data_IF_959784033764
#
_entry.id   IF_959784033764
#
_cell.length_a   1.000
_cell.length_b   1.000
_cell.length_c   1.000
_cell.angle_alpha   90.00
_cell.angle_beta   90.00
_cell.angle_gamma   90.00
#
_symmetry.space_group_name_H-M   'P 1'
#
loop_
_entity.id
_entity.type
_entity.pdbx_description
1 polymer ?
#
# COMPACT_ATOMS: atom_id res chain seq x y z
N UNK A 1 40.81 -4.95 24.50
CA UNK A 1 39.37 -4.38 24.42
C UNK A 1 39.23 -3.92 22.95
N UNK A 2 37.97 -4.99 22.35
CA UNK A 2 37.63 -4.19 21.04
C UNK A 2 36.15 -3.17 21.64
N UNK A 3 36.27 -1.85 21.20
CA UNK A 3 35.89 -1.00 21.28
C UNK A 3 34.64 -1.37 20.29
N UNK A 4 33.18 -1.45 20.22
CA UNK A 4 32.64 -1.59 19.11
C UNK A 4 31.77 -0.42 18.67
N UNK A 5 32.54 0.27 17.69
CA UNK A 5 32.15 1.77 17.68
C UNK A 5 30.84 1.41 16.98
N UNK A 6 29.38 1.73 17.60
CA UNK A 6 28.21 1.45 16.65
C UNK A 6 28.43 2.82 16.04
N UNK A 7 27.69 3.16 14.92
CA UNK A 7 27.90 4.46 14.68
C UNK A 7 26.24 5.38 14.77
N UNK A 8 26.52 6.14 16.20
CA UNK A 8 26.03 6.84 16.11
C UNK A 8 25.23 7.98 14.89
N UNK A 9 24.36 7.17 14.24
CA UNK A 9 23.80 8.58 13.41
C UNK A 9 23.13 9.53 14.38
N UNK A 10 23.75 10.72 14.06
CA UNK A 10 23.05 11.40 15.26
C UNK A 10 21.75 11.87 14.43
N UNK A 11 20.90 12.03 15.47
CA UNK A 11 19.60 13.15 15.16
C UNK A 11 19.58 13.81 14.36
N UNK A 12 19.92 13.82 13.44
CA UNK A 12 19.50 15.24 12.12
C UNK A 12 18.34 15.07 11.96
N UNK A 13 17.48 15.93 12.37
CA UNK A 13 15.87 16.15 11.95
C UNK A 13 15.72 15.16 10.68
N UNK A 14 15.04 13.80 11.10
CA UNK A 14 14.41 13.26 9.92
C UNK A 14 13.60 14.09 9.00
N UNK A 15 14.41 14.30 7.68
CA UNK A 15 13.38 15.11 6.83
C UNK A 15 12.09 14.97 6.85
N UNK A 16 11.41 16.30 6.27
CA UNK A 16 9.49 16.22 6.68
C UNK A 16 8.68 15.39 5.89
N UNK A 17 10.12 14.50 4.63
CA UNK A 17 9.34 13.53 4.01
C UNK A 17 10.83 12.58 3.36
N UNK A 18 10.80 11.74 2.66
CA UNK A 18 11.96 10.79 2.82
C UNK A 18 11.66 9.58 1.46
N UNK A 19 12.50 9.59 0.06
CA UNK A 19 11.91 8.24 -0.89
C UNK A 19 11.61 7.15 -0.55
N UNK A 20 11.33 6.34 -1.00
CA UNK A 20 10.81 5.06 -0.99
C UNK A 20 12.26 4.35 -0.46
N UNK A 21 13.25 4.49 -1.09
CA UNK A 21 14.77 4.33 -0.51
C UNK A 21 15.42 4.30 0.35
N UNK A 22 15.14 5.43 0.75
CA UNK A 22 15.58 6.06 2.51
C UNK A 22 14.30 5.80 3.08
N UNK A 23 13.25 5.34 3.42
CA UNK A 23 12.57 4.70 4.36
C UNK A 23 12.30 3.36 4.37
N UNK A 24 12.72 2.25 3.61
CA UNK A 24 13.02 0.94 3.98
C UNK A 24 14.77 1.64 4.35
N UNK A 25 15.47 2.12 4.10
CA UNK A 25 16.67 1.94 5.16
C UNK A 25 16.43 2.56 6.86
N UNK A 26 15.84 3.89 6.32
CA UNK A 26 15.06 4.35 7.97
C UNK A 26 14.49 2.97 8.64
N UNK A 27 13.85 2.74 8.18
CA UNK A 27 12.45 1.74 8.86
C UNK A 27 13.66 0.20 9.27
N UNK A 28 14.29 -0.18 8.48
CA UNK A 28 15.25 -1.49 8.67
C UNK A 28 16.12 -1.03 9.42
N UNK A 29 16.71 0.17 9.91
CA UNK A 29 18.03 0.18 10.92
C UNK A 29 16.92 0.40 12.54
N UNK A 30 15.78 0.86 12.39
CA UNK A 30 14.83 1.38 13.14
C UNK A 30 14.58 0.50 14.19
N UNK A 31 13.84 -0.86 13.29
CA UNK A 31 12.98 -1.79 13.88
C UNK A 31 14.28 -2.78 13.94
N UNK A 32 15.20 -3.36 13.16
CA UNK A 32 15.78 -4.05 12.75
C UNK A 32 15.17 -5.42 12.18
N UNK A 33 14.26 -5.11 11.28
CA UNK A 33 13.38 -5.95 10.65
C UNK A 33 14.24 -5.25 8.66
N UNK A 34 13.85 -6.53 8.17
CA UNK A 34 14.57 -6.28 6.49
C UNK A 34 13.28 -6.32 6.16
N UNK A 35 13.05 -4.59 5.68
CA UNK A 35 12.22 -4.21 4.31
C UNK A 35 12.56 -4.21 3.20
N UNK A 36 11.48 -4.39 2.86
CA UNK A 36 12.17 -3.78 1.14
C UNK A 36 11.09 -3.15 0.83
N UNK A 37 11.41 -2.70 -0.71
CA UNK A 37 10.22 -1.56 -1.51
C UNK A 37 9.04 -2.42 -2.06
N UNK A 38 8.76 -3.32 -2.06
CA UNK A 38 7.64 -3.95 -2.20
C UNK A 38 6.33 -3.82 -0.43
N UNK A 39 7.13 -4.17 0.19
CA UNK A 39 6.29 -4.08 1.32
C UNK A 39 5.78 -3.02 1.67
N UNK A 40 6.43 -1.65 1.53
CA UNK A 40 6.09 -0.09 1.60
C UNK A 40 4.91 -0.18 0.41
N UNK A 41 5.10 -0.28 -0.93
CA UNK A 41 4.05 -0.56 -2.07
C UNK A 41 2.88 -1.34 -1.25
N UNK A 42 3.09 -2.65 -0.57
CA UNK A 42 1.96 -3.40 -0.46
C UNK A 42 0.80 -2.95 0.97
N UNK A 43 1.92 -2.16 2.11
CA UNK A 43 1.01 -1.40 2.56
C UNK A 43 0.47 -0.33 2.27
N UNK A 44 0.77 0.48 1.42
CA UNK A 44 0.13 1.48 0.71
C UNK A 44 -0.93 1.10 0.03
N UNK A 45 -0.79 0.23 -0.93
CA UNK A 45 -1.86 -0.26 -1.43
C UNK A 45 -3.46 -0.97 -0.48
N UNK A 46 -2.60 -1.35 0.37
CA UNK A 46 -3.59 -1.71 1.29
C UNK A 46 -4.46 -0.76 2.68
N UNK A 47 -4.07 0.50 2.12
CA UNK A 47 -4.18 1.72 3.00
C UNK A 47 -3.88 1.44 4.44
N UNK A 48 -2.67 0.95 4.65
CA UNK A 48 -2.23 0.78 5.47
C UNK A 48 -1.37 2.18 6.17
N UNK A 49 -0.96 2.96 5.57
CA UNK A 49 -0.03 3.91 4.63
C UNK A 49 -0.17 4.99 3.89
N UNK A 50 -0.06 6.26 3.68
CA UNK A 50 -0.56 6.73 2.56
C UNK A 50 1.02 7.02 1.69
N UNK A 51 0.89 7.16 0.34
CA UNK A 51 2.15 8.07 -0.22
C UNK A 51 2.14 8.88 -0.65
N UNK A 52 3.25 9.56 -0.92
CA UNK A 52 2.83 11.59 -1.65
C UNK A 52 3.75 11.28 -2.59
N UNK A 53 3.51 12.15 -3.35
CA UNK A 53 3.94 12.55 -4.55
C UNK A 53 5.16 14.08 -4.90
N UNK A 54 6.57 13.79 -4.97
CA UNK A 54 7.07 15.07 -4.88
C UNK A 54 7.42 15.58 -6.12
N UNK A 55 6.95 16.90 -6.53
CA UNK A 55 6.46 17.06 -7.70
C UNK A 55 7.88 18.48 -7.27
N UNK A 56 9.47 18.36 -8.54
CA UNK A 56 10.13 19.27 -8.20
C UNK A 56 9.62 20.18 -9.16
N UNK A 57 8.97 20.10 -10.34
CA UNK A 57 8.53 21.31 -11.14
C UNK A 57 7.11 22.13 -10.35
N UNK A 58 6.53 23.08 -10.89
CA UNK A 58 5.56 23.37 -9.97
C UNK A 58 4.55 22.49 -11.26
N UNK A 59 3.27 22.14 -10.20
CA UNK A 59 1.90 21.95 -10.63
C UNK A 59 0.64 22.55 -10.47
N UNK A 60 -0.05 22.89 -11.18
CA UNK A 60 -1.45 22.88 -11.21
C UNK A 60 -2.64 22.02 -10.63
N UNK A 61 -3.56 22.29 -9.96
CA UNK A 61 -4.53 21.97 -9.22
C UNK A 61 -5.93 22.57 -9.30
N UNK A 62 -6.69 21.78 -9.54
CA UNK A 62 -8.47 22.08 -9.40
C UNK A 62 -9.14 21.23 -8.89
N UNK A 63 -10.17 21.73 -8.11
CA UNK A 63 -11.19 20.66 -7.33
C UNK A 63 -11.90 19.96 -8.08
N UNK A 64 -11.75 18.89 -8.16
CA UNK A 64 -12.43 17.61 -8.50
C UNK A 64 -14.03 17.48 -7.68
N UNK A 65 -15.50 17.93 -8.75
CA UNK A 65 -16.58 17.26 -8.62
C UNK A 65 -16.48 16.32 -8.08
N UNK A 66 -17.65 15.32 -6.81
CA UNK A 66 -17.92 14.97 -6.28
C UNK A 66 -19.41 14.94 -6.16
N UNK A 67 -19.78 13.48 -6.23
CA UNK A 67 -21.38 13.37 -6.20
C UNK A 67 -21.50 12.06 -5.51
N UNK A 68 -22.23 12.10 -4.00
CA UNK A 68 -22.79 11.00 -3.66
C UNK A 68 -20.71 10.10 -3.11
N UNK A 69 -19.88 11.13 -3.04
CA UNK A 69 -18.33 10.72 -2.56
C UNK A 69 -17.95 9.88 -4.14
N UNK A 70 -18.35 9.89 -5.14
CA UNK A 70 -17.76 9.68 -6.54
C UNK A 70 -17.26 10.57 -7.30
N UNK A 71 -16.47 10.39 -8.02
CA UNK A 71 -15.52 11.24 -9.05
C UNK A 71 -16.35 11.52 -10.24
N UNK A 72 -17.45 12.68 -10.62
CA UNK A 72 -17.80 13.17 -11.85
C UNK A 72 -17.32 12.62 -12.68
N UNK A 73 -17.32 12.38 -13.92
CA UNK A 73 -17.04 12.51 -15.39
C UNK A 73 -17.74 13.13 -16.14
N UNK A 74 -17.22 13.91 -17.11
CA UNK A 74 -17.75 14.54 -18.40
C UNK A 74 -17.32 14.39 -19.30
N UNK A 75 -17.81 14.64 -20.55
CA UNK A 75 -17.81 14.57 -21.94
C UNK A 75 -16.34 15.32 -22.63
N UNK A 76 -15.55 15.20 -23.08
CA UNK A 76 -14.73 16.39 -23.83
C UNK A 76 -15.22 16.40 -24.69
N UNK A 77 -15.14 18.00 -25.10
CA UNK A 77 -15.38 18.69 -26.62
C UNK A 77 -14.83 17.63 -27.38
N UNK A 78 -15.80 17.78 -28.95
CA UNK A 78 -15.78 16.67 -29.98
C UNK A 78 -15.42 17.62 -31.15
N UNK A 79 -13.93 18.46 -30.62
CA UNK A 79 -12.66 18.81 -31.30
C UNK A 79 -12.06 18.18 -31.40
N UNK A 80 -11.12 17.72 -32.57
CA UNK A 80 -10.31 16.83 -32.46
C UNK A 80 -8.64 17.19 -31.80
N UNK A 81 -8.54 18.71 -31.77
CA UNK A 81 -7.36 18.94 -30.68
C UNK A 81 -7.55 18.66 -29.52
N UNK A 82 -9.19 19.42 -29.21
CA UNK A 82 -9.12 18.94 -27.49
C UNK A 82 -8.97 17.55 -26.92
N UNK A 83 -9.72 16.90 -28.02
CA UNK A 83 -9.65 15.46 -27.53
C UNK A 83 -8.48 14.65 -27.14
N UNK A 84 -7.07 15.06 -28.69
CA UNK A 84 -5.67 15.04 -28.20
C UNK A 84 -5.15 15.92 -27.12
N UNK A 85 -5.61 16.81 -26.70
CA UNK A 85 -4.77 17.35 -25.61
C UNK A 85 -4.97 17.12 -24.53
N UNK A 86 -6.69 17.03 -23.95
CA UNK A 86 -7.19 16.74 -22.88
C UNK A 86 -7.47 14.97 -22.76
N UNK A 87 -7.34 14.05 -23.72
CA UNK A 87 -7.36 12.58 -23.62
C UNK A 87 -5.81 12.15 -23.34
N UNK A 88 -6.09 11.03 -22.34
CA UNK A 88 -4.99 10.27 -22.99
C UNK A 88 -4.84 9.41 -23.79
N UNK A 89 -3.48 8.77 -23.88
CA UNK A 89 -3.04 8.70 -25.58
C UNK A 89 -4.60 7.17 -26.16
N UNK A 90 -4.82 5.86 -24.98
CA UNK A 90 -5.45 5.14 -25.29
C UNK A 90 -6.91 4.87 -25.07
N UNK A 91 -7.42 6.86 -24.42
CA UNK A 91 -8.29 6.82 -24.00
C UNK A 91 -8.77 7.65 -25.89
N UNK A 92 -7.73 8.55 -26.29
CA UNK A 92 -8.11 9.02 -27.48
C UNK A 92 -8.20 8.03 -28.95
N UNK A 93 -7.30 7.31 -28.81
CA UNK A 93 -7.29 6.21 -30.18
C UNK A 93 -8.79 5.54 -29.74
N UNK A 94 -9.15 4.89 -28.46
CA UNK A 94 -10.19 3.81 -28.53
C UNK A 94 -11.88 4.76 -28.22
N UNK A 95 -11.59 5.94 -28.74
CA UNK A 95 -12.88 7.48 -28.36
C UNK A 95 -13.10 7.00 -27.49
N UNK A 96 -12.42 7.15 -26.21
CA UNK A 96 -12.95 7.14 -24.38
C UNK A 96 -13.14 8.56 -24.66
N UNK A 97 -13.97 8.90 -25.11
CA UNK A 97 -14.36 10.82 -24.07
C UNK A 97 -14.41 11.60 -23.16
N UNK A 98 -14.22 10.70 -22.27
CA UNK A 98 -14.58 10.98 -20.87
C UNK A 98 -13.15 11.40 -19.92
N UNK A 99 -13.46 13.01 -19.48
CA UNK A 99 -12.26 13.71 -18.51
C UNK A 99 -13.33 13.65 -17.04
N UNK A 100 -12.42 13.80 -15.91
CA UNK A 100 -12.33 14.23 -14.80
C UNK A 100 -13.66 15.71 -15.09
N UNK A 101 -14.83 16.06 -14.08
CA UNK A 101 -14.99 17.30 -14.29
C UNK A 101 -14.50 18.13 -12.84
N UNK A 102 -14.42 19.09 -13.23
CA UNK A 102 -13.21 19.69 -12.36
C UNK A 102 -14.27 21.19 -12.18
N UNK A 103 -13.99 21.86 -11.17
CA UNK A 103 -14.22 23.58 -10.42
C UNK A 103 -13.64 24.22 -9.77
N UNK A 104 -14.00 25.43 -9.68
CA UNK A 104 -13.08 26.57 -9.17
C UNK A 104 -11.97 26.70 -9.99
N UNK A 105 -11.08 27.36 -9.57
CA UNK A 105 -10.31 28.08 -10.24
C UNK A 105 -8.66 27.02 -10.28
N UNK A 106 -7.55 27.46 -10.62
CA UNK A 106 -6.99 26.61 -10.87
C UNK A 106 -5.80 27.48 -10.09
N UNK A 107 -4.92 26.62 -9.02
CA UNK A 107 -4.33 27.11 -8.49
C UNK A 107 -2.77 26.37 -7.94
N UNK A 108 -1.51 27.35 -8.24
CA UNK A 108 -0.18 26.37 -8.36
C UNK A 108 -0.34 25.99 -6.89
N UNK A 109 0.07 24.59 -6.74
CA UNK A 109 0.59 24.45 -5.58
C UNK A 109 1.87 24.75 -4.87
N UNK A 110 1.61 25.45 -3.54
CA UNK A 110 2.34 26.02 -2.89
C UNK A 110 3.65 24.70 -2.13
N UNK A 111 3.17 23.60 -1.90
CA UNK A 111 3.97 22.46 -1.47
C UNK A 111 4.07 21.72 -2.46
N UNK A 112 5.26 21.12 -2.62
CA UNK A 112 5.80 20.09 -3.61
C UNK A 112 5.39 19.08 -3.64
N UNK A 113 4.66 18.91 -2.30
CA UNK A 113 4.51 17.15 -1.59
C UNK A 113 3.07 17.13 -1.84
N UNK A 114 2.36 16.12 -2.37
CA UNK A 114 0.78 15.96 -2.67
C UNK A 114 0.67 14.46 -2.16
N UNK A 115 -0.57 14.88 -1.36
CA UNK A 115 -0.23 13.20 -0.81
C UNK A 115 -1.85 12.90 -2.16
N UNK A 116 -1.40 11.49 -2.05
CA UNK A 116 -2.09 10.44 -3.16
C UNK A 116 -3.36 10.02 -2.94
N UNK A 117 -4.61 9.94 -2.67
CA UNK A 117 -5.39 9.29 -2.70
C UNK A 117 -5.26 7.82 -2.98
N UNK A 118 -4.46 7.44 -3.79
CA UNK A 118 -4.38 6.35 -4.83
C UNK A 118 -5.89 5.82 -4.96
N UNK A 119 -6.81 6.61 -5.65
CA UNK A 119 -7.74 6.00 -6.19
C UNK A 119 -7.91 6.13 -7.96
N UNK A 120 -7.45 6.57 -8.56
CA UNK A 120 -6.79 7.04 -9.85
C UNK A 120 -5.70 5.70 -10.62
N UNK A 121 -4.79 6.67 -11.65
CA UNK A 121 -3.80 6.24 -12.03
C UNK A 121 -2.58 6.06 -11.31
N UNK A 122 -2.85 6.91 -10.14
CA UNK A 122 -1.50 6.18 -9.01
C UNK A 122 -1.46 4.61 -8.44
N UNK A 123 -2.72 4.66 -8.17
CA UNK A 123 -3.15 3.46 -7.86
C UNK A 123 -2.39 2.30 -8.89
N UNK A 124 -2.14 2.22 -10.48
CA UNK A 124 -1.88 1.57 -11.25
C UNK A 124 -0.30 1.54 -11.15
N UNK A 125 0.07 2.83 -11.03
CA UNK A 125 1.69 2.48 -10.81
C UNK A 125 2.30 2.25 -9.84
N UNK A 126 1.41 2.25 -8.18
CA UNK A 126 2.13 1.87 -7.68
C UNK A 126 1.98 -0.12 -7.59
N UNK A 127 1.25 -0.30 -8.35
CA UNK A 127 0.82 -1.87 -8.96
C UNK A 127 2.15 -2.03 -9.67
N UNK A 128 2.20 -1.38 -10.75
CA UNK A 128 3.67 -1.60 -11.52
C UNK A 128 5.19 -1.76 -10.65
N UNK A 129 4.64 -0.74 -9.89
CA UNK A 129 6.32 -0.74 -8.66
C UNK A 129 6.61 -1.95 -8.20
N UNK A 130 4.87 -2.67 -7.34
CA UNK A 130 5.50 -3.60 -6.64
C UNK A 130 5.88 -4.72 -7.55
N UNK A 131 4.92 -4.94 -8.64
CA UNK A 131 5.12 -6.12 -9.29
C UNK A 131 6.91 -6.21 -9.84
N UNK A 132 7.18 -4.74 -9.82
CA UNK A 132 9.16 -4.90 -11.01
C UNK A 132 9.56 -5.24 -9.03
N UNK A 133 9.69 -4.52 -8.30
CA UNK A 133 9.79 -4.93 -6.55
C UNK A 133 10.09 -6.33 -6.22
N UNK A 134 8.76 -6.97 -7.29
CA UNK A 134 8.89 -8.61 -7.00
C UNK A 134 9.40 -9.00 -8.38
N UNK A 135 9.80 -8.74 -8.66
CA UNK A 135 10.31 -9.63 -10.47
C UNK A 135 9.22 -10.16 -10.94
N UNK A 136 7.87 -9.65 -10.83
CA UNK A 136 6.96 -10.94 -11.27
C UNK A 136 6.49 -10.04 -12.74
N UNK A 137 5.05 -10.50 -13.79
CA UNK A 137 4.95 -9.72 -14.71
C UNK A 137 4.39 -8.31 -13.97
N UNK A 138 4.39 -7.22 -14.92
CA UNK A 138 3.44 -5.88 -14.56
C UNK A 138 1.95 -7.08 -14.67
N UNK A 139 1.09 -6.24 -13.62
CA UNK A 139 -0.32 -6.83 -14.24
C UNK A 139 -0.39 -5.77 -15.52
N UNK A 140 -1.27 -6.57 -16.24
CA UNK A 140 -1.73 -6.49 -17.43
C UNK A 140 -2.52 -5.21 -17.00
N UNK A 141 -2.17 -4.39 -17.66
CA UNK A 141 -3.33 -2.86 -17.84
C UNK A 141 -4.59 -3.91 -18.49
N UNK A 142 -5.29 -4.01 -17.62
CA UNK A 142 -6.91 -4.31 -18.23
C UNK A 142 -7.11 -3.57 -20.09
N UNK A 143 -7.03 -3.88 -21.05
CA UNK A 143 -7.67 -3.30 -21.96
C UNK A 143 -9.17 -1.91 -21.55
N UNK A 144 -9.18 -2.14 -20.15
CA UNK A 144 -10.57 -1.03 -19.74
C UNK A 144 -9.24 -0.61 -18.62
N UNK A 145 -8.36 -0.16 -18.40
CA UNK A 145 -7.50 0.70 -17.50
C UNK A 145 -7.45 2.04 -18.25
N UNK A 146 -8.15 2.83 -17.48
CA UNK A 146 -8.27 4.16 -17.93
C UNK A 146 -7.32 5.09 -17.25
N UNK A 147 -6.69 6.33 -17.95
CA UNK A 147 -5.77 6.91 -16.79
C UNK A 147 -6.40 8.42 -17.67
N UNK A 148 -7.61 8.61 -15.95
CA UNK A 148 -7.62 10.08 -16.12
C UNK A 148 -6.76 11.62 -15.62
N UNK A 149 -5.38 10.72 -15.54
CA UNK A 149 -4.62 11.81 -14.87
C UNK A 149 -4.07 11.67 -13.51
N UNK A 150 -3.29 12.42 -12.86
CA UNK A 150 -3.16 12.14 -11.24
C UNK A 150 -4.03 12.80 -10.34
N UNK A 151 -4.24 12.58 -9.48
CA UNK A 151 -4.80 13.01 -8.39
C UNK A 151 -4.44 13.23 -6.95
N UNK A 152 -4.56 14.58 -6.28
CA UNK A 152 -3.80 14.46 -4.47
C UNK A 152 -4.68 15.04 -3.70
N UNK A 153 -4.80 14.97 -2.73
CA UNK A 153 -5.76 15.27 -1.53
C UNK A 153 -5.01 16.60 -0.63
N UNK A 154 -5.72 17.57 -0.75
CA UNK A 154 -5.42 18.65 0.13
C UNK A 154 -6.88 19.04 0.81
N UNK A 155 -6.34 18.54 2.11
CA UNK A 155 -7.72 19.01 3.49
C UNK A 155 -8.53 18.41 3.33
N UNK A 156 -8.59 16.84 3.07
CA UNK A 156 -9.86 16.20 2.91
C UNK A 156 -10.38 16.34 1.10
N UNK A 157 -10.54 17.15 0.60
CA UNK A 157 -10.90 17.69 -0.53
C UNK A 157 -9.91 16.89 -1.94
N UNK A 158 -10.44 16.00 -2.87
CA UNK A 158 -9.48 15.83 -4.06
C UNK A 158 -9.37 16.81 -5.45
N UNK A 159 -7.97 16.89 -5.62
CA UNK A 159 -7.91 18.12 -6.98
C UNK A 159 -7.48 16.92 -7.60
N UNK A 160 -7.64 17.93 -9.03
CA UNK A 160 -6.59 16.82 -10.15
C UNK A 160 -5.93 17.93 -10.74
N UNK A 161 -4.27 16.67 -11.00
CA UNK A 161 -3.10 17.68 -11.52
C UNK A 161 -3.01 17.85 -12.96
N UNK A 162 -2.66 19.21 -13.08
CA UNK A 162 -2.10 19.80 -14.03
C UNK A 162 -1.16 20.30 -14.26
N UNK A 163 -0.47 20.09 -15.82
CA UNK A 163 0.92 20.99 -16.42
C UNK A 163 0.33 21.79 -17.17
N UNK A 164 1.36 23.27 -16.92
CA UNK A 164 0.83 24.30 -17.95
C UNK A 164 1.64 24.30 -19.00
N UNK A 165 1.18 24.22 -20.51
CA UNK A 165 2.16 24.85 -21.95
C UNK A 165 0.64 25.22 -22.76
N UNK A 166 1.82 25.37 -23.88
CA UNK A 166 0.73 25.64 -25.00
C UNK A 166 0.05 24.53 -25.63
N UNK A 167 -1.25 24.77 -26.19
CA UNK A 167 -1.67 23.82 -26.89
C UNK A 167 -0.31 23.42 -28.41
N UNK A 168 0.18 23.94 -29.19
CA UNK A 168 1.01 23.58 -29.76
C UNK A 168 1.61 22.57 -29.42
N UNK A 169 2.60 23.12 -27.92
CA UNK A 169 3.59 22.11 -27.05
C UNK A 169 2.84 20.72 -26.89
N UNK A 170 1.66 21.02 -25.78
CA UNK A 170 1.17 19.73 -25.59
C UNK A 170 0.17 18.59 -27.07
N UNK A 171 0.28 19.31 -28.45
CA UNK A 171 0.50 18.48 -29.31
C UNK A 171 1.15 18.01 -29.93
N UNK A 172 2.29 18.26 -30.31
CA UNK A 172 3.72 17.59 -30.34
C UNK A 172 3.85 16.89 -29.16
N UNK A 173 3.58 17.12 -27.94
CA UNK A 173 3.85 15.79 -27.02
C UNK A 173 2.99 14.72 -27.12
N UNK A 174 1.63 14.88 -27.07
CA UNK A 174 0.70 13.73 -27.81
C UNK A 174 1.13 13.00 -29.02
N UNK A 175 1.25 13.56 -29.93
CA UNK A 175 1.58 13.54 -31.26
C UNK A 175 2.72 12.03 -31.12
N UNK A 176 3.77 12.46 -30.11
CA UNK A 176 4.75 11.32 -30.28
C UNK A 176 4.76 10.31 -29.48
N UNK A 177 3.37 10.33 -28.74
CA UNK A 177 2.97 9.24 -27.90
C UNK A 177 1.97 8.38 -28.56
N UNK A 178 1.22 8.62 -29.82
CA UNK A 178 0.22 8.11 -31.17
C UNK A 178 1.36 6.97 -31.57
N UNK A 179 0.57 5.76 -31.90
CA UNK A 179 0.95 4.96 -32.95
C UNK A 179 1.58 5.27 -34.46
N UNK A 180 2.93 4.83 -35.00
CA UNK A 180 3.29 5.46 -36.20
C UNK A 180 2.19 5.45 -37.42
N UNK A 181 1.27 4.45 -37.19
CA UNK A 181 0.42 4.63 -38.59
C UNK A 181 -1.27 5.65 -38.12
N UNK A 182 -1.07 6.17 -37.03
CA UNK A 182 -1.96 7.03 -37.02
C UNK A 182 -1.40 8.42 -36.55
N UNK A 183 -0.23 8.67 -36.04
CA UNK A 183 0.11 9.99 -36.07
C UNK A 183 0.42 11.42 -37.20
N UNK A 184 0.77 10.61 -38.41
CA UNK A 184 0.83 11.16 -39.14
C UNK A 184 -0.52 11.74 -39.57
N UNK A 185 -1.43 10.68 -40.02
CA UNK A 185 -2.74 11.67 -40.05
C UNK A 185 -3.35 12.68 -39.32
N UNK A 186 -3.48 12.98 -38.19
CA UNK A 186 -3.36 13.52 -36.94
C UNK A 186 -3.08 14.83 -36.91
N UNK A 187 -1.83 14.59 -37.30
CA UNK A 187 -0.65 15.66 -37.63
C UNK A 187 -0.82 16.44 -39.28
N UNK A 188 -1.28 16.03 -39.81
CA UNK A 188 -1.34 16.61 -40.92
C UNK A 188 -3.33 17.41 -40.94
N UNK A 189 -4.39 17.17 -40.27
CA UNK A 189 -5.44 17.61 -39.88
C UNK A 189 -5.43 18.32 -39.03
N UNK A 190 -4.31 18.69 -38.55
CA UNK A 190 -4.33 19.89 -37.46
C UNK A 190 -3.57 20.89 -37.84
N UNK A 191 -2.43 20.79 -38.92
CA UNK A 191 -1.49 21.65 -39.64
C UNK A 191 -2.81 22.68 -40.41
N UNK A 192 -3.27 21.78 -40.98
CA UNK A 192 -4.70 22.40 -41.96
C UNK A 192 -6.16 23.63 -40.63
N UNK A 193 -5.42 23.19 -39.25
CA UNK A 193 -6.73 23.86 -38.83
C UNK A 193 -6.65 25.54 -38.02
N UNK A 194 -5.51 26.40 -38.85
CA UNK A 194 -5.04 27.51 -38.23
C UNK A 194 -4.05 27.49 -36.88
N UNK A 195 -3.09 28.12 -36.92
CA UNK A 195 -2.32 28.29 -35.99
C UNK A 195 -2.32 29.03 -34.98
N UNK A 196 -2.99 30.46 -35.46
CA UNK A 196 -3.12 31.19 -34.08
C UNK A 196 -3.62 30.81 -32.95
N UNK A 197 -4.31 30.34 -32.91
CA UNK A 197 -5.08 29.89 -31.24
C UNK A 197 -4.36 29.32 -30.55
N UNK A 198 -3.40 28.58 -30.96
CA UNK A 198 -2.42 27.51 -30.09
C UNK A 198 -1.14 28.26 -29.49
N UNK A 199 -0.94 29.63 -29.46
CA UNK A 199 -0.03 30.21 -28.47
C UNK A 199 0.01 30.48 -26.74
N UNK A 200 -1.56 30.30 -26.82
CA UNK A 200 -2.11 30.44 -25.25
C UNK A 200 -1.32 29.52 -24.32
N UNK A 201 -1.26 29.85 -23.52
CA UNK A 201 -0.66 28.82 -22.31
C UNK A 201 -1.94 28.31 -21.94
N UNK A 202 -2.37 27.08 -21.54
CA UNK A 202 -3.59 26.26 -21.07
C UNK A 202 -3.23 25.41 -19.82
N UNK A 203 -4.24 24.73 -19.19
CA UNK A 203 -4.05 23.89 -18.11
C UNK A 203 -4.55 22.52 -18.54
N UNK A 204 -3.66 21.33 -18.93
CA UNK A 204 -4.11 19.99 -19.13
C UNK A 204 -3.75 18.88 -18.32
N UNK A 205 -4.71 17.48 -17.86
CA UNK A 205 -4.98 16.99 -17.34
C UNK A 205 -3.10 15.98 -17.44
N UNK A 206 -2.67 15.99 -16.19
CA UNK A 206 -1.08 15.14 -16.49
C UNK A 206 -1.69 14.05 -16.08
N UNK A 207 -1.16 13.43 -17.41
CA UNK A 207 -1.19 11.55 -17.73
C UNK A 207 -0.29 10.62 -17.37
N UNK A 208 1.04 11.38 -17.16
CA UNK A 208 2.52 10.91 -16.99
C UNK A 208 3.25 11.27 -16.25
N UNK A 209 3.90 10.60 -14.86
CA UNK A 209 4.28 11.41 -13.95
C UNK A 209 5.63 11.90 -14.88
N UNK A 210 6.30 13.42 -14.26
CA UNK A 210 7.24 14.24 -14.97
C UNK A 210 8.85 13.31 -14.93
N UNK A 211 9.51 13.25 -15.47
CA UNK A 211 11.31 12.47 -14.78
C UNK A 211 11.34 13.32 -12.94
N UNK A 212 10.87 14.32 -12.80
CA UNK A 212 11.75 14.82 -12.00
C UNK A 212 10.28 14.95 -10.82
N UNK A 213 9.73 14.02 -10.68
CA UNK A 213 8.83 13.42 -9.82
C UNK A 213 8.38 12.23 -9.46
N UNK A 214 8.30 12.07 -8.40
CA UNK A 214 8.61 10.37 -7.47
C UNK A 214 7.55 10.46 -5.91
N UNK A 215 7.24 9.19 -5.82
CA UNK A 215 6.65 8.71 -5.07
C UNK A 215 7.32 8.48 -3.49
N UNK A 216 6.83 9.25 -2.72
CA UNK A 216 7.67 9.84 -1.48
C UNK A 216 6.77 9.19 -0.40
N UNK A 217 7.34 9.35 1.12
CA UNK A 217 6.72 9.00 2.16
C UNK A 217 6.62 9.88 3.30
N UNK A 218 5.96 10.98 3.72
CA UNK A 218 5.73 11.91 4.85
C UNK A 218 6.78 11.25 6.13
N UNK A 219 7.22 12.12 6.92
CA UNK A 219 7.64 11.53 8.28
C UNK A 219 6.68 10.49 8.87
N UNK A 220 5.55 11.39 9.22
CA UNK A 220 4.47 10.84 9.85
C UNK A 220 3.72 9.30 9.02
N UNK A 221 3.54 9.19 7.91
CA UNK A 221 3.24 7.71 7.27
C UNK A 221 4.70 6.75 7.47
N UNK A 222 5.44 7.37 7.79
CA UNK A 222 6.67 6.47 7.85
C UNK A 222 7.01 6.26 9.25
N UNK A 223 6.66 6.96 10.53
CA UNK A 223 6.58 6.34 11.66
C UNK A 223 5.10 5.42 12.29
N UNK A 224 4.47 5.82 11.72
CA UNK A 224 3.28 4.29 11.56
C UNK A 224 3.92 3.46 10.90
N UNK A 225 4.40 3.59 10.00
CA UNK A 225 5.10 2.27 9.21
C UNK A 225 5.82 1.58 9.87
N UNK A 226 7.07 2.29 11.10
CA UNK A 226 7.77 1.80 12.31
C UNK A 226 6.72 1.42 12.93
N UNK A 227 5.21 2.09 13.90
CA UNK A 227 5.29 1.03 14.36
C UNK A 227 4.03 0.13 14.17
N UNK A 228 3.67 -0.38 13.24
CA UNK A 228 2.62 -1.31 12.76
C UNK A 228 4.02 -2.58 12.51
N UNK A 229 5.26 -2.40 12.14
CA UNK A 229 6.34 -3.07 11.59
C UNK A 229 6.56 -4.09 13.52
N UNK A 230 6.65 -2.67 14.19
CA UNK A 230 6.88 -2.99 15.84
C UNK A 230 6.18 -3.89 16.29
N UNK A 231 4.39 -3.69 16.36
CA UNK A 231 3.02 -4.32 16.73
C UNK A 231 3.39 -5.63 16.14
N UNK A 232 3.63 -5.55 15.05
CA UNK A 232 3.57 -7.38 14.21
C UNK A 232 5.03 -7.86 15.24
N UNK A 233 5.99 -7.53 15.58
CA UNK A 233 6.76 -8.37 16.48
C UNK A 233 6.35 -9.20 17.78
N UNK A 234 5.30 -8.14 18.16
CA UNK A 234 4.73 -8.26 19.46
C UNK A 234 3.61 -9.56 19.34
N UNK A 235 3.05 -9.46 18.23
CA UNK A 235 2.41 -10.37 18.11
C UNK A 235 2.98 -11.86 17.28
N UNK A 236 3.28 -11.72 17.20
CA UNK A 236 4.52 -13.06 16.41
C UNK A 236 4.92 -13.65 17.76
N UNK A 237 5.13 -12.89 18.55
CA UNK A 237 5.37 -13.45 20.37
C UNK A 237 4.40 -14.30 20.99
N UNK A 238 2.96 -14.12 20.40
CA UNK A 238 1.81 -14.79 20.82
C UNK A 238 1.88 -16.34 20.96
N UNK A 239 2.06 -16.41 21.84
CA UNK A 239 2.40 -18.18 22.31
C UNK A 239 1.12 -19.30 21.68
N UNK A 240 1.24 -19.82 20.57
CA UNK A 240 -0.28 -20.58 20.01
C UNK A 240 -0.68 -21.64 21.56
N UNK A 241 -1.89 -20.42 21.58
CA UNK A 241 -2.90 -20.20 22.90
C UNK A 241 -3.53 -21.27 22.84
N UNK A 242 -3.57 -22.16 23.35
CA UNK A 242 -5.01 -23.46 23.65
C UNK A 242 -5.76 -22.74 24.23
N UNK A 243 -7.16 -22.86 24.01
CA UNK A 243 -8.56 -22.28 24.80
C UNK A 243 -8.61 -22.87 25.82
N UNK A 244 -9.32 -22.55 26.43
CA UNK A 244 -9.56 -23.09 27.83
C UNK A 244 -10.69 -24.19 28.16
N UNK A 245 -11.28 -24.27 26.54
CA UNK A 245 -12.51 -25.59 26.90
C UNK A 245 -11.72 -26.47 26.22
N UNK A 246 -10.83 -26.21 25.31
CA UNK A 246 -9.93 -27.53 24.46
C UNK A 246 -8.89 -27.99 25.66
N UNK A 247 -8.05 -27.17 27.05
CA UNK A 247 -6.90 -27.11 27.78
C UNK A 247 -8.24 -27.89 29.05
N UNK A 248 -9.63 -27.53 29.00
CA UNK A 248 -10.42 -28.77 30.00
C UNK A 248 -10.90 -30.37 29.20
N UNK A 249 -11.36 -30.12 28.06
CA UNK A 249 -11.29 -31.74 27.33
C UNK A 249 -9.46 -32.07 27.62
N UNK A 250 -9.22 -31.95 27.27
CA UNK A 250 -7.17 -32.50 27.28
C UNK A 250 -7.34 -33.10 28.36
N UNK A 251 -7.29 -31.67 29.10
CA UNK A 251 -6.85 -32.33 30.89
C UNK A 251 -7.99 -33.41 31.12
N UNK A 252 -9.47 -33.79 30.86
CA UNK A 252 -10.33 -34.64 31.22
C UNK A 252 -9.90 -36.14 30.24
N UNK A 253 -9.42 -36.07 28.86
CA UNK A 253 -8.81 -37.34 28.74
C UNK A 253 -7.55 -37.43 29.45
N UNK A 254 -6.68 -36.85 29.64
CA UNK A 254 -5.55 -37.30 30.50
C UNK A 254 -6.16 -38.02 31.83
N UNK A 255 -7.17 -37.39 32.76
CA UNK A 255 -7.16 -37.96 33.78
C UNK A 255 -8.07 -38.94 33.73
N UNK A 256 -8.92 -39.41 32.73
CA UNK A 256 -9.54 -40.54 32.42
C UNK A 256 -8.93 -41.29 31.55
N UNK A 257 -8.06 -41.53 31.53
CA UNK A 257 -7.20 -43.09 30.78
C UNK A 257 -6.08 -43.19 32.27
N UNK A 258 -6.40 -44.62 31.87
CA UNK A 258 -5.72 -45.83 32.88
C UNK A 258 -4.14 -45.74 32.77
N UNK A 259 -3.66 -45.62 31.93
CA UNK A 259 -2.54 -45.73 31.61
C UNK A 259 -1.77 -44.27 31.80
N UNK A 260 -2.16 -43.41 31.81
CA UNK A 260 -1.53 -41.77 31.85
C UNK A 260 -2.25 -40.66 33.21
N UNK A 261 -3.35 -41.05 33.66
CA UNK A 261 -3.61 -40.37 34.95
C UNK A 261 -2.56 -40.32 36.28
N UNK A 262 -1.49 -41.49 36.19
CA UNK A 262 -0.91 -41.00 37.50
C UNK A 262 -0.03 -40.04 37.12
N UNK A 263 0.54 -39.35 35.47
CA UNK A 263 1.40 -38.37 35.05
C UNK A 263 0.82 -37.01 34.50
N UNK A 264 -0.71 -37.11 35.05
CA UNK A 264 -1.09 -36.18 35.12
C UNK A 264 -0.75 -34.46 35.35
N UNK A 265 0.08 -34.73 36.50
CA UNK A 265 0.99 -33.45 36.92
C UNK A 265 2.84 -33.70 37.00
N UNK A 266 2.95 -34.29 36.33
CA UNK A 266 3.90 -34.56 35.17
C UNK A 266 4.21 -34.42 33.96
N UNK A 267 3.94 -33.10 33.47
CA UNK A 267 3.84 -32.47 32.37
C UNK A 267 5.12 -33.19 31.04
N UNK A 268 6.33 -33.59 31.60
CA UNK A 268 7.67 -33.63 30.59
C UNK A 268 7.28 -35.32 30.17
N UNK A 269 7.08 -36.18 31.36
CA UNK A 269 6.79 -37.68 31.31
C UNK A 269 5.60 -38.24 30.15
N UNK A 270 4.19 -36.81 30.37
CA UNK A 270 3.45 -37.25 29.57
C UNK A 270 4.31 -37.00 28.04
N UNK A 271 5.03 -35.76 28.01
CA UNK A 271 5.24 -35.39 26.56
C UNK A 271 6.14 -36.62 25.99
N UNK A 272 7.15 -37.35 26.78
CA UNK A 272 7.31 -38.39 26.16
C UNK A 272 6.78 -39.54 25.26
N UNK A 273 5.28 -39.86 25.95
CA UNK A 273 4.47 -40.67 25.36
C UNK A 273 4.08 -40.32 24.43
N UNK A 274 3.58 -38.65 24.12
CA UNK A 274 2.64 -38.21 23.14
C UNK A 274 3.83 -37.99 22.00
N UNK A 275 5.01 -37.92 22.40
CA UNK A 275 5.50 -38.15 21.16
C UNK A 275 6.03 -39.29 20.72
N UNK A 276 5.76 -40.12 21.62
CA UNK A 276 5.72 -41.83 20.88
C UNK A 276 4.51 -41.82 20.00
N UNK A 277 3.77 -41.83 20.86
CA UNK A 277 2.18 -41.75 20.07
C UNK A 277 2.08 -40.67 18.90
N UNK A 278 2.39 -39.71 18.34
CA UNK A 278 3.18 -39.00 17.44
C UNK A 278 3.76 -39.44 16.24
N UNK A 279 5.01 -40.19 16.74
CA UNK A 279 5.44 -40.63 15.85
C UNK A 279 5.21 -42.13 15.10
N UNK A 280 3.84 -42.91 16.27
CA UNK A 280 3.28 -44.27 15.78
C UNK A 280 2.05 -43.66 14.72
N UNK A 281 1.93 -42.57 15.22
CA UNK A 281 0.36 -42.01 13.70
C UNK A 281 1.14 -41.43 12.84
N UNK A 282 2.03 -40.92 12.66
CA UNK A 282 3.05 -40.21 11.67
C UNK A 282 2.80 -38.44 11.53
N UNK A 283 2.38 -37.91 12.69
CA UNK A 283 2.45 -36.76 13.10
C UNK A 283 4.07 -36.39 13.46
N UNK A 284 4.17 -35.50 12.85
CA UNK A 284 5.93 -34.83 12.69
C UNK A 284 5.86 -33.81 13.47
N UNK A 285 5.03 -33.08 13.86
CA UNK A 285 4.99 -31.56 14.81
C UNK A 285 5.71 -31.93 16.06
N UNK A 286 6.55 -31.18 16.04
CA UNK A 286 7.58 -30.64 17.66
C UNK A 286 6.75 -30.71 18.85
N UNK A 287 6.25 -31.24 19.68
CA UNK A 287 5.49 -31.11 21.52
C UNK A 287 6.46 -30.40 21.77
N UNK A 288 5.94 -29.03 22.78
CA UNK A 288 6.40 -28.44 23.39
C UNK A 288 5.86 -28.29 25.03
N UNK A 289 6.95 -29.18 26.03
CA UNK A 289 6.67 -29.31 27.43
C UNK A 289 5.86 -28.05 27.93
N UNK A 290 6.19 -27.40 27.71
CA UNK A 290 5.76 -25.83 28.02
C UNK A 290 4.06 -25.16 27.44
N UNK A 291 3.76 -25.86 26.00
CA UNK A 291 2.46 -25.61 26.36
C UNK A 291 1.65 -26.48 26.85
N UNK A 292 1.97 -27.90 27.00
CA UNK A 292 1.13 -29.10 27.13
C UNK A 292 1.48 -28.70 29.17
N UNK A 293 2.14 -28.04 29.56
CA UNK A 293 2.22 -27.57 31.50
C UNK A 293 1.31 -27.04 31.23
N UNK A 294 1.11 -25.75 30.88
CA UNK A 294 0.01 -24.49 30.39
C UNK A 294 -1.42 -25.23 30.47
N UNK A 295 -1.40 -26.30 29.55
CA UNK A 295 -2.47 -26.65 28.87
C UNK A 295 -3.35 -27.45 30.06
N UNK A 296 -2.59 -28.54 31.00
CA UNK A 296 -3.02 -29.41 31.78
C UNK A 296 -3.50 -28.39 33.21
N UNK A 297 -2.72 -27.25 33.65
CA UNK A 297 -3.04 -26.76 34.46
C UNK A 297 -4.00 -26.11 34.75
N UNK A 298 -4.16 -25.32 33.37
CA UNK A 298 -5.50 -24.60 32.91
C UNK A 298 -6.54 -24.97 33.05
N UNK A 299 -6.56 -26.17 32.66
CA UNK A 299 -7.88 -27.95 32.38
C UNK A 299 -7.97 -28.52 33.35
N UNK A 300 -7.38 -28.16 34.20
CA UNK A 300 -7.89 -28.49 35.49
C UNK A 300 -8.72 -27.51 36.61
N UNK A 301 -9.37 -28.73 37.57
CA UNK A 301 -10.81 -27.85 38.07
C UNK A 301 -9.67 -26.96 39.24
N UNK A 302 -10.25 -25.92 39.62
CA UNK A 302 -9.77 -24.96 40.77
C UNK A 302 -10.45 -25.06 41.75
N UNK A 303 -9.40 -25.96 42.50
CA UNK A 303 -10.66 -25.94 43.90
C UNK A 303 -10.34 -24.65 44.73
N UNK A 304 -11.72 -24.38 44.83
CA UNK A 304 -12.54 -23.00 45.55
C UNK A 304 -12.97 -24.09 46.34
N UNK A 305 -12.91 -23.93 47.44
CA UNK A 305 -13.17 -24.98 48.87
C UNK A 305 -14.47 -24.54 48.86
N UNK A 306 -15.33 -25.87 49.09
CA UNK A 306 -16.35 -26.01 49.68
C UNK A 306 -16.62 -26.18 51.00
N UNK A 307 -15.95 -25.14 51.82
CA UNK A 307 -15.93 -25.07 53.71
C UNK A 307 -17.47 -26.12 53.73
N UNK A 308 -17.46 -27.02 54.22
CA UNK A 308 -18.45 -27.76 55.00
C UNK A 308 -18.63 -26.61 56.20
N UNK A 309 -20.51 -26.43 55.95
CA UNK A 309 -20.94 -25.81 56.94
C UNK A 309 -21.90 -26.81 57.89
N UNK A 310 -21.41 -27.56 59.13
CA UNK A 310 -22.05 -28.28 59.49
C UNK A 310 -23.01 -27.78 60.54
N UNK A 311 -24.12 -27.46 60.45
CA UNK A 311 -25.51 -27.06 61.58
C UNK A 311 -26.67 -27.71 61.08
#
# INVERSE_FOLDING_TARGET
MKKHDKPFYSISRIPDWVTIREAVKIATLSTNIKIKKRDIYRDALCGKIHLSIYFQSPVRLRKVKTLNNKVKLKKAENKLTHRLCLLEKDCFINKRDLIIDTEGEYFLSKNKILDTPLIGYEYILIQHLLAQSLSIPSPMTEKNTINYGFSTIISGEIFQVFEETTWQERMKKQIKLLPKNIAPQIHDRIIFHNINKYCRKEHFPLHALPLDACFVLRHTELEKLIQILAKNKTISTSTTRISTPLSRLFWLSCKHNEAISPLVNQPYKLLSIFEQWALADGITDRLSGETLKTALERGSPSFLGVSTSSR
#
